data_IF_648480402311
#
_entry.id   IF_648480402311
#
_cell.length_a   1.000
_cell.length_b   1.000
_cell.length_c   1.000
_cell.angle_alpha   90.00
_cell.angle_beta   90.00
_cell.angle_gamma   90.00
#
_symmetry.space_group_name_H-M   'P 1'
#
loop_
_entity.id
_entity.type
_entity.pdbx_description
1 polymer ?
#
# COMPACT_ATOMS: atom_id res chain seq x y z
N UNK A 1 -52.98 -5.06 16.11
CA UNK A 1 -52.29 -4.05 16.44
C UNK A 1 -51.73 -4.25 17.63
N UNK A 2 -51.41 -5.49 18.66
CA UNK A 2 -50.70 -5.54 19.38
C UNK A 2 -49.10 -5.60 19.10
N UNK A 3 -49.13 -5.98 18.01
CA UNK A 3 -47.64 -6.86 17.20
C UNK A 3 -47.04 -5.88 17.00
N UNK A 4 -48.14 -4.72 16.49
CA UNK A 4 -46.74 -3.17 16.00
C UNK A 4 -46.15 -2.96 17.00
N UNK A 5 -46.98 -2.56 18.14
CA UNK A 5 -46.90 -2.23 19.41
C UNK A 5 -45.89 -2.41 20.02
N UNK A 6 -45.57 -3.96 19.88
CA UNK A 6 -44.41 -4.40 20.25
C UNK A 6 -43.49 -4.60 20.13
N UNK A 7 -43.53 -4.44 18.68
CA UNK A 7 -42.01 -4.00 17.84
C UNK A 7 -41.71 -2.97 17.89
N UNK A 8 -42.47 -1.71 17.67
CA UNK A 8 -41.97 -0.03 18.01
C UNK A 8 -41.11 -0.44 19.17
N UNK A 9 -41.45 -1.06 20.60
CA UNK A 9 -41.27 -0.99 21.68
C UNK A 9 -39.36 -1.36 21.42
N UNK A 10 -39.62 -2.45 21.18
CA UNK A 10 -38.06 -3.46 20.79
C UNK A 10 -37.04 -2.72 20.27
N UNK A 11 -38.00 -1.58 18.95
CA UNK A 11 -36.34 -0.51 17.87
C UNK A 11 -35.95 0.64 19.28
N UNK A 12 -37.11 1.08 20.08
CA UNK A 12 -36.94 2.16 20.92
C UNK A 12 -35.93 1.58 21.96
N UNK A 13 -36.30 0.15 22.81
CA UNK A 13 -35.29 -0.07 23.56
C UNK A 13 -33.62 -0.37 23.03
N UNK A 14 -34.17 -1.26 21.96
CA UNK A 14 -32.32 -1.41 20.95
C UNK A 14 -31.71 -0.04 20.84
N UNK A 15 -32.97 0.92 20.46
CA UNK A 15 -31.68 2.33 20.26
C UNK A 15 -31.65 3.01 21.43
N UNK A 16 -32.10 3.04 22.39
CA UNK A 16 -31.68 3.32 23.84
C UNK A 16 -30.79 2.92 24.20
N UNK A 17 -30.25 1.44 23.81
CA UNK A 17 -29.39 0.53 24.60
C UNK A 17 -27.66 0.76 24.06
N UNK A 18 -28.23 1.06 22.77
CA UNK A 18 -27.20 1.43 21.55
C UNK A 18 -26.80 2.57 20.95
N UNK A 19 -27.87 3.93 21.73
CA UNK A 19 -27.24 5.12 21.55
C UNK A 19 -25.58 5.47 21.84
N UNK A 20 -25.10 4.99 22.81
CA UNK A 20 -23.31 5.56 23.17
C UNK A 20 -22.89 5.02 21.94
N UNK A 21 -22.86 4.08 21.38
CA UNK A 21 -22.18 3.55 19.91
C UNK A 21 -21.89 4.30 19.29
N UNK A 22 -24.02 4.65 18.78
CA UNK A 22 -24.07 5.10 17.84
C UNK A 22 -23.87 6.47 17.67
N UNK A 23 -23.79 7.65 18.63
CA UNK A 23 -23.50 8.76 18.58
C UNK A 23 -21.06 8.82 18.55
N UNK A 24 -20.95 7.67 18.96
CA UNK A 24 -19.55 7.69 19.43
C UNK A 24 -18.91 7.32 17.45
N UNK A 25 -19.67 6.62 16.63
CA UNK A 25 -19.15 5.84 15.37
C UNK A 25 -20.10 7.28 14.31
N UNK A 26 -21.18 8.35 14.76
CA UNK A 26 -21.62 8.90 14.09
C UNK A 26 -20.53 10.19 13.64
N UNK A 27 -19.99 10.81 13.59
CA UNK A 27 -18.82 11.91 13.40
C UNK A 27 -17.93 11.12 12.53
N UNK A 28 -16.92 9.78 12.75
CA UNK A 28 -16.22 8.95 11.56
C UNK A 28 -17.61 8.95 10.15
N UNK A 29 -19.09 8.83 10.54
CA UNK A 29 -20.11 8.65 9.22
C UNK A 29 -20.12 9.59 8.45
N UNK A 30 -20.26 10.67 9.54
CA UNK A 30 -20.24 12.05 8.42
C UNK A 30 -19.39 12.66 7.44
N UNK A 31 -18.09 12.47 8.23
CA UNK A 31 -16.70 12.42 7.80
C UNK A 31 -16.79 11.57 6.62
N UNK A 32 -16.97 10.23 6.69
CA UNK A 32 -17.07 9.30 5.06
C UNK A 32 -18.12 9.88 4.20
N UNK A 33 -19.42 10.49 4.82
CA UNK A 33 -20.08 10.70 3.40
C UNK A 33 -20.07 12.30 3.14
N UNK A 34 -19.56 13.35 3.93
CA UNK A 34 -18.66 14.41 3.19
C UNK A 34 -17.96 14.16 2.36
N UNK A 35 -16.81 13.48 2.80
CA UNK A 35 -15.57 13.78 2.48
C UNK A 35 -15.30 12.31 1.26
N UNK A 36 -16.45 11.43 1.41
CA UNK A 36 -16.22 10.46 0.29
C UNK A 36 -16.93 10.02 -0.63
N UNK A 37 -18.42 9.94 -0.19
CA UNK A 37 -19.51 10.14 -0.95
C UNK A 37 -20.00 11.37 -1.43
N UNK A 38 -19.66 12.28 -1.15
CA UNK A 38 -20.40 13.38 -1.73
C UNK A 38 -19.75 14.06 -2.97
N UNK A 39 -18.13 13.85 -3.28
CA UNK A 39 -17.46 13.91 -3.69
C UNK A 39 -17.62 12.74 -5.33
N UNK A 40 -17.99 11.87 -5.19
CA UNK A 40 -18.30 10.31 -5.63
C UNK A 40 -19.55 10.82 -6.96
N UNK A 41 -20.56 11.74 -6.45
CA UNK A 41 -21.33 12.64 -7.33
C UNK A 41 -20.49 13.39 -8.18
N UNK A 42 -19.31 14.32 -8.05
CA UNK A 42 -18.58 15.03 -8.71
C UNK A 42 -17.67 13.76 -9.97
N UNK A 43 -17.79 12.58 -10.07
CA UNK A 43 -17.60 11.95 -11.00
C UNK A 43 -19.09 11.65 -11.92
N UNK A 44 -20.10 12.64 -11.75
CA UNK A 44 -21.03 12.98 -13.39
C UNK A 44 -20.50 13.69 -14.23
N UNK A 45 -19.52 14.67 -13.65
CA UNK A 45 -18.92 15.75 -14.33
C UNK A 45 -17.72 14.76 -15.76
N UNK A 46 -17.76 13.84 -15.78
CA UNK A 46 -17.23 13.08 -16.97
C UNK A 46 -18.02 12.45 -17.96
N UNK A 47 -19.54 12.83 -17.77
CA UNK A 47 -20.52 12.35 -18.85
C UNK A 47 -20.81 14.05 -19.10
N UNK A 48 -20.19 15.28 -18.67
CA UNK A 48 -20.76 16.86 -19.01
C UNK A 48 -19.46 17.45 -19.52
N UNK A 49 -20.03 18.67 -20.49
CA UNK A 49 -19.14 19.42 -21.22
C UNK A 49 -19.13 20.48 -19.99
N UNK A 50 -17.95 20.03 -18.63
CA UNK A 50 -17.72 20.56 -17.62
C UNK A 50 -17.45 22.34 -17.62
N UNK A 51 -18.28 23.27 -17.25
CA UNK A 51 -17.42 24.73 -17.04
C UNK A 51 -17.76 25.20 -15.56
N UNK A 52 -16.24 25.51 -14.71
CA UNK A 52 -16.53 26.17 -13.64
C UNK A 52 -17.23 27.17 -13.39
N UNK A 53 -17.47 27.81 -14.51
CA UNK A 53 -18.74 29.01 -14.12
C UNK A 53 -20.23 28.37 -14.21
N UNK A 54 -20.52 27.22 -14.58
CA UNK A 54 -21.79 26.79 -14.84
C UNK A 54 -22.18 25.93 -13.46
N UNK A 55 -21.10 25.09 -12.85
CA UNK A 55 -20.86 23.99 -11.83
C UNK A 55 -21.50 22.89 -12.76
N UNK A 56 -21.60 21.69 -11.89
CA UNK A 56 -22.51 20.86 -11.94
C UNK A 56 -23.40 20.50 -12.51
N UNK A 57 -24.75 21.40 -11.64
CA UNK A 57 -25.79 21.49 -12.15
C UNK A 57 -26.21 22.07 -13.66
N UNK A 58 -25.37 23.06 -13.90
CA UNK A 58 -25.49 24.01 -15.41
C UNK A 58 -24.72 23.64 -16.69
N UNK A 59 -23.79 22.49 -16.19
CA UNK A 59 -23.15 21.96 -17.21
C UNK A 59 -23.83 21.00 -18.21
N UNK A 60 -24.06 21.10 -19.66
CA UNK A 60 -24.71 19.96 -20.60
C UNK A 60 -24.25 18.69 -20.38
N UNK A 61 -25.18 17.62 -20.43
CA UNK A 61 -24.70 16.32 -20.33
C UNK A 61 -24.02 16.54 -21.70
N UNK A 62 -23.00 15.53 -21.95
CA UNK A 62 -22.43 15.08 -23.73
C UNK A 62 -22.33 13.90 -23.63
N UNK A 63 -22.65 12.92 -22.75
CA UNK A 63 -22.69 11.41 -22.66
C UNK A 63 -21.10 10.81 -22.67
N UNK A 64 -20.87 10.08 -23.25
CA UNK A 64 -19.53 9.49 -23.64
C UNK A 64 -18.21 10.02 -24.37
N UNK A 65 -19.04 11.35 -24.44
CA UNK A 65 -17.91 12.23 -25.59
C UNK A 65 -15.97 12.17 -25.04
N UNK A 66 -16.05 12.91 -23.75
CA UNK A 66 -14.87 12.32 -23.10
C UNK A 66 -14.55 11.00 -23.08
N UNK A 67 -15.09 9.91 -22.69
CA UNK A 67 -14.47 8.54 -23.03
C UNK A 67 -14.23 7.78 -24.79
N UNK A 68 -14.67 8.46 -25.92
CA UNK A 68 -14.89 8.37 -26.44
C UNK A 68 -13.23 8.52 -27.23
N UNK A 69 -13.51 10.39 -26.78
CA UNK A 69 -11.89 11.15 -27.12
C UNK A 69 -10.68 10.79 -26.54
N UNK A 70 -10.91 10.36 -25.29
CA UNK A 70 -9.80 9.02 -24.55
C UNK A 70 -9.10 8.15 -25.48
N UNK A 71 -10.04 7.16 -25.62
CA UNK A 71 -9.88 5.80 -26.35
C UNK A 71 -9.29 6.24 -27.50
N UNK A 72 -9.57 7.75 -28.31
CA UNK A 72 -9.27 7.33 -29.69
C UNK A 72 -8.16 7.96 -29.15
N UNK A 73 -6.98 8.60 -28.25
CA UNK A 73 -5.77 9.05 -27.74
C UNK A 73 -4.63 8.14 -27.86
N UNK A 74 -4.11 8.18 -28.95
CA UNK A 74 -2.83 7.45 -29.20
C UNK A 74 -1.96 7.90 -27.75
N UNK A 75 -2.00 8.57 -26.99
CA UNK A 75 -1.32 8.49 -25.92
C UNK A 75 -1.69 7.78 -24.78
N UNK A 76 -3.21 7.71 -24.85
CA UNK A 76 -4.22 6.65 -23.74
C UNK A 76 -3.55 5.37 -23.50
N UNK A 77 -3.00 4.51 -24.56
CA UNK A 77 -2.79 2.91 -24.79
C UNK A 77 -1.28 3.21 -23.96
N UNK A 78 -0.56 4.15 -24.49
CA UNK A 78 0.94 4.20 -24.15
C UNK A 78 1.08 4.46 -22.57
N UNK A 79 0.28 5.46 -21.97
CA UNK A 79 0.30 5.67 -20.48
C UNK A 79 -0.28 4.48 -19.68
N UNK A 80 -1.68 3.68 -20.19
CA UNK A 80 -2.59 2.81 -19.80
C UNK A 80 -1.57 1.83 -19.33
N UNK A 81 -0.96 1.24 -21.02
CA UNK A 81 0.01 -0.04 -20.50
C UNK A 81 1.38 0.87 -19.61
N UNK A 82 1.83 1.47 -19.45
CA UNK A 82 2.53 1.63 -18.49
C UNK A 82 2.91 1.67 -17.53
N UNK A 83 1.77 2.18 -17.12
CA UNK A 83 0.99 2.08 -15.97
C UNK A 83 0.99 0.95 -15.11
N UNK A 84 0.31 0.21 -15.68
CA UNK A 84 0.20 -1.34 -15.68
C UNK A 84 1.10 -2.02 -15.69
N UNK A 85 2.21 -1.39 -16.27
CA UNK A 85 3.79 -2.63 -16.53
C UNK A 85 4.54 -1.98 -14.83
N UNK A 86 4.21 -0.62 -14.83
CA UNK A 86 5.08 -0.13 -13.14
C UNK A 86 4.46 -0.40 -12.23
N UNK A 87 2.56 -1.09 -12.37
CA UNK A 87 1.92 -1.36 -11.12
C UNK A 87 2.67 -3.00 -11.33
N UNK A 88 2.97 -3.44 -12.14
CA UNK A 88 2.89 -5.14 -12.30
C UNK A 88 4.74 -5.36 -11.83
N UNK A 89 5.72 -4.49 -12.26
CA UNK A 89 6.77 -4.67 -11.76
C UNK A 89 6.76 -4.28 -9.92
N UNK A 90 6.27 -3.06 -9.48
CA UNK A 90 5.82 -2.48 -8.32
C UNK A 90 5.01 -3.81 -7.45
N UNK A 91 4.30 -4.63 -7.67
CA UNK A 91 3.96 -5.69 -6.91
C UNK A 91 4.71 -6.94 -7.23
N UNK A 92 5.51 -7.17 -7.81
CA UNK A 92 6.19 -8.46 -8.14
C UNK A 92 7.74 -8.77 -7.19
N UNK A 93 8.39 -6.86 -7.74
CA UNK A 93 9.50 -7.03 -6.85
C UNK A 93 9.47 -6.20 -4.96
N UNK A 94 8.19 -5.59 -4.89
CA UNK A 94 8.19 -4.91 -3.70
C UNK A 94 7.42 -5.78 -2.72
N UNK A 95 6.39 -6.50 -3.46
CA UNK A 95 5.77 -7.47 -2.50
C UNK A 95 6.27 -8.58 -1.55
N UNK A 96 7.34 -9.62 -2.15
CA UNK A 96 8.15 -10.56 -1.89
C UNK A 96 8.81 -10.24 -0.73
N UNK A 97 9.41 -9.21 -0.51
CA UNK A 97 10.49 -8.20 0.30
C UNK A 97 10.22 -8.26 1.61
N UNK A 98 9.02 -7.89 1.88
CA UNK A 98 8.59 -7.37 3.38
C UNK A 98 8.63 -9.08 3.85
N UNK A 99 8.16 -10.53 3.02
CA UNK A 99 8.03 -11.20 3.76
C UNK A 99 8.95 -11.83 3.98
N UNK A 100 10.11 -11.83 3.09
CA UNK A 100 11.52 -12.14 2.94
C UNK A 100 12.35 -11.71 4.41
N UNK A 101 11.95 -10.10 4.50
CA UNK A 101 12.75 -9.93 5.36
C UNK A 101 12.07 -10.37 7.16
N UNK A 102 10.72 -10.85 7.39
CA UNK A 102 9.92 -10.77 8.49
C UNK A 102 10.44 -12.31 8.64
N UNK A 103 10.47 -13.51 7.91
CA UNK A 103 11.08 -14.64 8.32
C UNK A 103 12.39 -14.74 8.38
N UNK A 104 13.56 -13.66 7.64
CA UNK A 104 14.57 -13.27 8.69
C UNK A 104 14.96 -12.99 9.55
N UNK A 105 13.99 -11.98 9.61
CA UNK A 105 14.09 -11.09 11.51
C UNK A 105 13.80 -12.06 12.17
N UNK A 106 12.51 -13.07 12.01
CA UNK A 106 12.50 -14.17 13.22
C UNK A 106 12.94 -15.23 13.74
N UNK A 107 13.92 -15.47 12.27
CA UNK A 107 15.46 -16.09 13.11
C UNK A 107 16.81 -15.86 13.77
N UNK A 108 16.19 -14.04 13.97
CA UNK A 108 17.15 -13.79 14.61
C UNK A 108 16.91 -13.65 16.32
N UNK A 109 17.84 -14.35 16.68
CA UNK A 109 17.79 -14.30 18.21
C UNK A 109 17.73 -13.42 19.45
N UNK A 110 19.03 -12.57 18.93
CA UNK A 110 19.50 -11.60 19.70
C UNK A 110 17.92 -10.08 19.66
N UNK A 111 17.20 -10.34 20.63
CA UNK A 111 15.82 -9.10 20.65
C UNK A 111 16.13 -7.46 20.34
N UNK A 112 17.49 -7.23 20.86
CA UNK A 112 18.21 -6.62 20.51
C UNK A 112 18.53 -5.89 19.14
N UNK A 113 19.30 -6.93 18.44
CA UNK A 113 19.52 -6.83 17.36
C UNK A 113 18.37 -7.04 16.12
N UNK A 114 17.18 -7.39 16.43
CA UNK A 114 15.56 -7.57 15.96
C UNK A 114 14.95 -6.39 16.32
N UNK A 115 15.31 -6.09 17.00
CA UNK A 115 14.40 -4.42 17.22
C UNK A 115 15.04 -3.00 16.66
N UNK A 116 16.34 -3.46 16.78
CA UNK A 116 17.05 -2.54 15.85
C UNK A 116 17.29 -2.72 14.45
N UNK A 117 17.42 -3.51 13.84
CA UNK A 117 16.86 -3.73 12.59
C UNK A 117 15.60 -3.16 12.21
N UNK A 118 14.61 -3.92 12.66
CA UNK A 118 12.95 -3.34 12.37
C UNK A 118 12.92 -2.10 12.64
N UNK A 119 13.53 -1.55 13.47
CA UNK A 119 13.06 0.60 13.90
C UNK A 119 14.22 1.09 12.59
N UNK A 120 15.10 0.32 11.74
CA UNK A 120 15.91 1.15 11.24
C UNK A 120 14.93 0.75 9.16
N UNK A 121 14.60 -0.40 9.33
CA UNK A 121 14.17 -0.55 7.85
C UNK A 121 12.59 0.18 8.47
N UNK A 122 12.16 0.22 9.36
CA UNK A 122 10.61 1.36 9.11
C UNK A 122 10.82 3.06 9.08
N UNK A 123 12.09 3.64 9.54
CA UNK A 123 12.02 4.90 9.37
C UNK A 123 11.55 5.09 8.17
N UNK A 124 12.03 4.73 7.00
CA UNK A 124 11.94 5.72 5.34
C UNK A 124 10.17 5.40 5.50
N UNK A 125 9.41 4.81 5.97
CA UNK A 125 8.15 4.92 5.88
C UNK A 125 7.33 6.32 5.80
N UNK A 126 7.98 6.61 7.08
CA UNK A 126 7.82 7.76 7.29
C UNK A 126 8.05 9.17 6.65
N UNK A 127 8.94 9.29 6.02
CA UNK A 127 9.42 10.14 4.87
C UNK A 127 8.14 10.70 3.66
N UNK A 128 8.03 11.46 3.73
CA UNK A 128 6.95 11.66 2.28
C UNK A 128 8.09 11.66 1.43
N UNK A 129 7.00 11.46 0.33
CA UNK A 129 7.54 11.35 -1.44
C UNK A 129 8.12 12.31 -1.92
N UNK A 130 7.75 13.41 -1.36
CA UNK A 130 8.63 14.53 -1.83
C UNK A 130 9.98 14.69 -1.21
N UNK A 131 10.24 14.33 -0.27
CA UNK A 131 11.52 14.41 0.78
C UNK A 131 12.31 12.91 -0.02
N UNK A 132 11.64 11.85 -0.70
CA UNK A 132 12.52 10.73 -1.10
C UNK A 132 12.85 10.99 -2.35
N UNK A 133 12.06 12.21 -3.41
CA UNK A 133 12.27 12.13 -4.62
C UNK A 133 13.47 13.32 -4.35
N UNK A 134 13.51 14.08 -3.32
CA UNK A 134 14.75 14.85 -2.80
C UNK A 134 16.15 14.08 -2.84
N UNK A 135 15.90 13.47 -2.01
CA UNK A 135 17.19 12.30 -1.57
C UNK A 135 17.31 11.91 -2.95
N UNK A 136 16.77 10.79 -3.58
CA UNK A 136 16.91 10.24 -5.40
C UNK A 136 17.77 11.27 -5.73
N UNK A 137 17.71 12.23 -5.99
CA UNK A 137 17.55 13.21 -6.88
C UNK A 137 19.27 13.99 -6.63
N UNK A 138 18.99 14.59 -5.30
CA UNK A 138 20.26 14.45 -4.39
C UNK A 138 21.95 13.25 -4.12
N UNK A 139 21.26 11.83 -4.70
CA UNK A 139 22.01 10.81 -4.79
C UNK A 139 22.63 10.29 -6.55
N UNK A 140 21.27 10.65 -7.43
CA UNK A 140 21.64 10.15 -8.39
C UNK A 140 21.42 11.20 -9.66
N UNK A 141 21.55 12.78 -9.14
CA UNK A 141 21.58 13.46 -9.90
C UNK A 141 23.02 13.72 -10.86
N UNK A 142 22.75 14.95 -11.91
CA UNK A 142 24.16 15.20 -12.04
C UNK A 142 25.46 15.38 -11.23
N UNK A 143 25.36 16.02 -10.31
CA UNK A 143 25.91 16.47 -9.54
C UNK A 143 25.97 16.09 -8.43
N UNK A 144 25.52 14.97 -8.12
CA UNK A 144 25.04 14.10 -7.09
C UNK A 144 25.78 12.64 -6.66
N UNK A 145 25.87 12.47 -5.69
CA UNK A 145 26.94 11.74 -4.31
C UNK A 145 27.29 10.36 -5.55
N UNK A 146 26.60 9.98 -6.19
CA UNK A 146 26.97 9.10 -7.01
C UNK A 146 27.54 9.07 -7.79
N UNK A 147 28.02 10.70 -8.66
CA UNK A 147 28.82 10.75 -9.56
C UNK A 147 30.42 11.46 -9.01
N UNK A 148 29.80 12.22 -7.88
CA UNK A 148 31.00 12.40 -7.02
C UNK A 148 31.57 11.23 -6.88
N UNK A 149 31.37 9.97 -5.91
CA UNK A 149 32.24 8.87 -5.80
C UNK A 149 32.92 7.96 -7.24
N UNK A 150 32.32 8.25 -8.54
CA UNK A 150 32.81 8.02 -9.87
C UNK A 150 33.79 8.51 -10.09
N UNK A 151 33.76 9.86 -9.75
CA UNK A 151 35.03 10.63 -10.38
C UNK A 151 36.22 10.23 -9.43
N UNK A 152 36.14 10.62 -8.35
CA UNK A 152 37.00 9.90 -7.71
C UNK A 152 37.77 8.54 -7.35
N UNK A 153 37.24 7.59 -8.48
CA UNK A 153 37.52 5.63 -9.16
C UNK A 153 37.92 6.39 -10.12
N UNK A 154 38.08 7.82 -10.93
CA UNK A 154 38.44 8.26 -11.89
C UNK A 154 37.34 7.68 -13.23
N UNK A 155 36.27 7.08 -13.22
CA UNK A 155 35.14 7.22 -13.84
C UNK A 155 34.60 7.94 -14.07
N UNK A 156 33.87 8.01 -16.00
CA UNK A 156 33.32 8.98 -16.31
C UNK A 156 31.82 9.66 -15.33
N UNK A 157 30.98 10.35 -15.16
CA UNK A 157 29.74 10.97 -14.68
C UNK A 157 28.87 9.98 -15.21
N UNK A 158 27.48 9.74 -15.10
CA UNK A 158 26.63 9.21 -15.57
C UNK A 158 25.13 10.13 -15.35
N UNK A 159 24.64 10.55 -16.34
CA UNK A 159 23.12 11.39 -16.18
C UNK A 159 22.37 10.19 -15.54
N UNK A 160 21.59 9.48 -15.29
CA UNK A 160 21.56 8.31 -14.50
C UNK A 160 19.81 8.51 -14.56
N UNK A 161 19.33 10.02 -14.20
CA UNK A 161 18.20 10.53 -14.19
C UNK A 161 17.57 11.14 -15.36
N UNK A 162 18.82 11.43 -16.41
CA UNK A 162 17.89 11.80 -17.93
C UNK A 162 17.97 10.65 -18.94
N UNK A 163 18.05 8.99 -18.31
CA UNK A 163 18.18 8.25 -18.74
C UNK A 163 16.96 7.41 -18.72
N UNK A 164 16.13 7.09 -19.38
CA UNK A 164 14.45 6.30 -19.68
C UNK A 164 14.77 4.58 -18.80
N UNK A 165 15.96 4.25 -19.12
CA UNK A 165 16.23 2.87 -18.60
C UNK A 165 16.45 3.11 -17.22
N UNK A 166 16.42 3.95 -16.65
CA UNK A 166 17.10 3.56 -15.53
C UNK A 166 15.88 4.14 -14.22
N UNK A 167 14.70 4.63 -15.03
CA UNK A 167 13.56 5.39 -14.18
C UNK A 167 12.94 4.19 -13.58
N UNK A 168 12.72 3.06 -14.15
CA UNK A 168 12.05 1.52 -13.69
C UNK A 168 12.77 1.14 -12.39
N UNK A 169 13.82 0.93 -12.59
CA UNK A 169 14.91 0.26 -11.64
C UNK A 169 15.07 1.11 -10.21
N UNK A 170 15.14 2.43 -10.78
CA UNK A 170 15.40 3.83 -9.43
C UNK A 170 13.91 3.68 -8.83
N UNK A 171 12.58 3.13 -9.80
CA UNK A 171 11.68 3.52 -8.86
C UNK A 171 11.03 2.12 -8.12
N UNK A 172 11.50 0.84 -8.66
CA UNK A 172 11.08 -0.37 -7.76
C UNK A 172 12.07 -0.23 -6.58
N UNK A 173 12.86 0.05 -6.30
CA UNK A 173 14.40 0.33 -5.32
C UNK A 173 13.64 1.23 -4.47
N UNK A 174 13.64 2.07 -4.69
CA UNK A 174 13.04 3.19 -3.98
C UNK A 174 11.46 2.46 -3.50
N UNK A 175 11.00 2.01 -3.73
CA UNK A 175 9.56 1.66 -3.42
C UNK A 175 9.69 1.07 -2.43
N UNK A 176 10.71 -0.21 -2.33
CA UNK A 176 11.27 -1.18 -1.15
C UNK A 176 11.90 -0.14 -0.31
N UNK A 177 12.86 0.24 -0.67
CA UNK A 177 13.09 0.95 0.74
C UNK A 177 12.44 1.63 1.14
N UNK A 178 11.62 2.12 0.90
CA UNK A 178 10.49 2.65 1.70
C UNK A 178 9.35 2.13 2.64
N UNK A 179 8.89 1.12 2.01
CA UNK A 179 7.64 0.85 2.06
C UNK A 179 7.56 -0.85 3.01
N UNK A 180 8.85 -1.67 2.64
CA UNK A 180 9.12 -2.77 2.92
C UNK A 180 9.61 -3.04 4.04
N UNK A 181 9.98 -2.17 4.88
CA UNK A 181 10.00 -2.12 6.55
C UNK A 181 8.62 -2.18 7.30
N UNK A 182 7.44 -1.20 6.63
CA UNK A 182 6.51 -0.86 7.36
C UNK A 182 5.47 -2.38 7.66
N UNK A 183 5.68 -2.98 5.99
CA UNK A 183 4.75 -4.13 5.75
C UNK A 183 5.42 -5.25 6.75
N UNK A 184 6.82 -5.60 6.30
CA UNK A 184 8.02 -6.16 7.46
C UNK A 184 7.04 -6.86 8.43
N UNK A 185 6.57 -5.56 9.79
CA UNK A 185 6.25 -5.49 10.84
C UNK A 185 4.96 -6.19 11.33
N UNK A 186 3.90 -5.97 9.88
CA UNK A 186 2.70 -6.88 9.65
C UNK A 186 2.92 -8.14 9.87
N UNK A 187 3.58 -8.39 9.23
CA UNK A 187 4.12 -10.43 9.02
C UNK A 187 4.54 -10.84 10.13
N UNK A 188 5.62 -10.12 10.86
CA UNK A 188 6.23 -10.00 12.20
C UNK A 188 5.09 -10.31 13.24
N UNK A 189 3.93 -9.60 13.31
CA UNK A 189 3.11 -9.44 13.83
C UNK A 189 1.90 -10.82 13.72
N UNK A 190 1.98 -11.09 12.57
CA UNK A 190 1.30 -12.58 12.26
C UNK A 190 2.29 -13.74 12.61
N UNK A 191 3.57 -14.12 12.74
CA UNK A 191 4.06 -14.84 13.00
C UNK A 191 4.57 -14.76 14.92
N UNK A 192 4.27 -14.10 15.27
CA UNK A 192 3.78 -14.05 16.77
C UNK A 192 2.67 -14.46 16.81
N UNK A 193 1.70 -14.31 16.75
CA UNK A 193 0.47 -15.16 16.88
C UNK A 193 0.39 -16.57 16.22
N UNK A 194 1.56 -17.58 15.79
CA UNK A 194 1.39 -18.51 15.64
C UNK A 194 2.16 -19.41 17.33
N UNK A 195 1.10 -20.31 17.32
CA UNK A 195 1.50 -20.92 18.92
C UNK A 195 2.95 -21.88 18.92
N UNK A 196 3.72 -21.36 20.20
CA UNK A 196 5.40 -22.03 20.23
C UNK A 196 5.24 -23.80 20.12
N UNK A 197 3.67 -24.26 20.42
CA UNK A 197 4.16 -25.90 20.71
C UNK A 197 4.33 -26.60 19.38
N UNK A 198 3.77 -25.38 18.49
CA UNK A 198 3.89 -26.06 16.92
C UNK A 198 5.38 -26.17 16.40
N UNK A 199 6.26 -25.30 16.88
CA UNK A 199 7.58 -25.14 16.86
C UNK A 199 8.23 -26.32 17.71
N UNK A 200 7.60 -26.48 19.41
CA UNK A 200 8.57 -27.75 19.93
C UNK A 200 8.34 -29.04 19.59
N UNK A 201 7.12 -28.88 19.17
CA UNK A 201 6.86 -30.34 18.43
C UNK A 201 7.75 -30.90 16.87
N UNK A 202 7.84 -29.72 16.15
CA UNK A 202 8.57 -29.95 15.10
C UNK A 202 10.18 -30.59 15.52
N UNK A 203 10.40 -29.58 16.60
CA UNK A 203 12.13 -29.82 17.31
C UNK A 203 12.04 -30.84 17.48
N UNK A 204 11.26 -31.68 18.55
CA UNK A 204 11.05 -33.01 18.89
C UNK A 204 11.34 -33.86 17.62
N UNK A 205 10.48 -33.40 16.71
CA UNK A 205 10.75 -34.37 15.56
C UNK A 205 11.72 -34.33 14.61
N UNK A 206 13.22 -32.90 15.15
CA UNK A 206 14.05 -33.38 14.50
C UNK A 206 13.95 -32.51 13.48
N UNK A 207 12.97 -31.27 13.25
CA UNK A 207 12.69 -30.39 11.98
C UNK A 207 13.44 -29.71 11.96
N UNK A 208 14.42 -29.45 10.96
CA UNK A 208 15.65 -28.08 10.91
C UNK A 208 15.15 -26.75 10.78
N UNK A 209 15.40 -25.65 10.96
CA UNK A 209 14.86 -24.38 10.96
C UNK A 209 14.30 -24.00 9.48
N UNK A 210 14.52 -24.16 8.21
CA UNK A 210 14.62 -23.68 7.43
C UNK A 210 13.08 -24.89 6.94
N UNK A 211 13.03 -26.21 7.38
CA UNK A 211 12.03 -27.04 7.99
C UNK A 211 10.81 -26.30 8.02
N UNK A 212 10.61 -25.91 9.35
CA UNK A 212 9.85 -25.41 10.18
C UNK A 212 8.96 -23.53 9.56
N UNK A 213 10.39 -22.75 9.32
CA UNK A 213 10.01 -21.89 8.18
C UNK A 213 8.96 -22.28 7.11
N UNK A 214 9.16 -23.29 6.04
CA UNK A 214 8.54 -23.99 4.94
C UNK A 214 7.24 -24.40 5.26
N UNK A 215 7.09 -25.50 6.41
CA UNK A 215 5.88 -26.34 6.55
C UNK A 215 5.55 -25.39 7.99
N UNK A 216 5.60 -24.41 8.65
CA UNK A 216 4.94 -24.28 9.95
C UNK A 216 4.78 -22.42 9.49
N UNK A 217 5.81 -21.80 9.77
CA UNK A 217 5.54 -20.57 9.56
C UNK A 217 5.01 -19.81 8.03
N UNK A 218 5.42 -20.41 7.08
CA UNK A 218 4.79 -20.35 5.58
C UNK A 218 3.71 -20.44 5.44
N UNK A 219 2.84 -21.85 5.43
CA UNK A 219 1.86 -21.74 5.55
C UNK A 219 0.52 -20.99 6.32
N UNK A 220 1.16 -20.79 7.25
CA UNK A 220 0.56 -20.18 8.63
C UNK A 220 -0.04 -18.40 7.97
N UNK A 221 1.00 -18.61 7.41
CA UNK A 221 1.11 -16.62 6.84
C UNK A 221 0.69 -16.73 5.50
N UNK A 222 -0.12 -17.54 4.91
CA UNK A 222 -0.47 -17.60 3.48
C UNK A 222 -1.99 -16.77 3.84
N UNK A 223 -2.75 -16.88 4.92
CA UNK A 223 -4.26 -16.09 4.77
C UNK A 223 -3.34 -14.30 4.56
N UNK A 224 -2.63 -14.06 6.02
CA UNK A 224 -2.09 -12.73 5.78
C UNK A 224 -1.94 -12.23 4.84
N UNK A 225 -0.26 -13.23 3.92
CA UNK A 225 0.17 -12.91 2.23
C UNK A 225 -1.18 -12.20 1.36
N UNK A 226 -2.23 -13.24 1.60
CA UNK A 226 -3.30 -13.37 0.47
C UNK A 226 -3.86 -11.86 0.67
N UNK A 227 -4.42 -11.88 1.82
CA UNK A 227 -4.75 -10.04 2.03
C UNK A 227 -4.01 -9.14 2.24
N UNK A 228 -2.93 -8.88 2.10
CA UNK A 228 -2.33 -7.78 2.21
C UNK A 228 -2.25 -7.79 0.84
N UNK A 229 -1.73 -8.84 -0.18
CA UNK A 229 -1.82 -8.83 -1.82
C UNK A 229 -3.07 -8.02 -1.91
N UNK A 230 -4.37 -8.49 -1.32
CA UNK A 230 -5.59 -7.74 -2.22
C UNK A 230 -5.49 -6.56 -1.55
N UNK A 231 -5.32 -6.18 -0.56
CA UNK A 231 -4.90 -4.58 -0.64
C UNK A 231 -4.09 -3.81 -0.82
N UNK A 232 -3.16 -4.18 -1.48
CA UNK A 232 -2.39 -3.75 -2.15
C UNK A 232 -2.71 -3.53 -3.68
N UNK A 233 -2.88 -4.51 -4.22
CA UNK A 233 -3.15 -4.57 -5.47
C UNK A 233 -4.73 -3.66 -5.78
N UNK A 234 -5.43 -3.67 -4.67
CA UNK A 234 -7.03 -2.42 -4.83
C UNK A 234 -6.06 -1.31 -4.66
N UNK A 235 -4.97 -0.55 -5.03
CA UNK A 235 -4.57 0.53 -4.70
C UNK A 235 -4.03 0.70 -6.15
N UNK A 236 -3.82 0.23 -7.64
CA UNK A 236 -3.91 0.25 -8.52
C UNK A 236 -5.02 0.29 -9.63
#
# INVERSE_FOLDING_TARGET
MNNIIEKENRVVVHLRKYLPYYLMILPGVVYLIIFKYVPMFGSVIAFQDFSSTRGIIGSPFVGLKHFIKLFDSPDFYKIFRNSLFLSALKIVFTFPIPVILALMLDEVRSKYIKKSVQTVICIPHFVSWIVVGGLVFSFLGSGGLFNIFREMLGLKPILVMQQEQWFRPIYVITAIWKDAGWQTIVYLAAIAGISPELYESAVIDGASRFQRTRHITLPILVPTIITLFLLEAGKF
#
